data_IF_784526345890
#
_entry.id   IF_784526345890
#
_cell.length_a   1.000
_cell.length_b   1.000
_cell.length_c   1.000
_cell.angle_alpha   90.00
_cell.angle_beta   90.00
_cell.angle_gamma   90.00
#
_symmetry.space_group_name_H-M   'P 1'
#
loop_
_entity.id
_entity.type
_entity.pdbx_description
1 polymer ?
#
# COMPACT_ATOMS: atom_id res chain seq x y z
N UNK A 1 4.06 -10.10 -8.08
CA UNK A 1 5.17 -10.17 -8.04
C UNK A 1 5.66 -9.14 -6.80
N UNK A 2 5.27 -7.84 -6.46
CA UNK A 2 5.28 -6.77 -5.44
C UNK A 2 4.59 -7.56 -4.67
N UNK A 3 3.28 -7.56 -4.79
CA UNK A 3 1.97 -7.97 -3.26
C UNK A 3 2.40 -9.44 -2.43
N UNK A 4 2.95 -10.35 -3.66
CA UNK A 4 3.36 -11.46 -2.66
C UNK A 4 5.04 -11.11 -2.44
N UNK A 5 5.55 -10.71 -2.94
CA UNK A 5 7.40 -10.05 -2.00
C UNK A 5 6.21 -9.48 -0.59
N UNK A 6 5.37 -8.59 -0.73
CA UNK A 6 5.14 -7.44 0.70
C UNK A 6 4.03 -8.54 1.40
N UNK A 7 3.49 -9.46 0.87
CA UNK A 7 2.78 -10.43 1.83
C UNK A 7 3.97 -11.30 2.45
N UNK A 8 4.89 -11.89 1.73
CA UNK A 8 5.75 -13.55 2.15
C UNK A 8 6.40 -12.65 3.84
N UNK A 9 6.68 -11.24 3.01
CA UNK A 9 7.63 -10.54 4.16
C UNK A 9 6.93 -10.01 5.53
N UNK A 10 5.94 -9.34 5.11
CA UNK A 10 4.95 -9.49 6.50
C UNK A 10 4.36 -10.32 7.34
N UNK A 11 4.19 -11.66 6.49
CA UNK A 11 4.04 -12.94 7.35
C UNK A 11 4.91 -13.00 8.01
N UNK A 12 6.09 -13.12 7.15
CA UNK A 12 7.21 -13.44 8.63
C UNK A 12 7.49 -12.73 9.53
N UNK A 13 7.21 -11.42 9.53
CA UNK A 13 7.45 -9.92 10.15
C UNK A 13 6.92 -10.08 11.48
N UNK A 14 5.19 -11.17 11.18
CA UNK A 14 4.41 -11.26 12.11
C UNK A 14 3.25 -10.06 12.86
N UNK A 15 2.59 -9.56 11.84
CA UNK A 15 2.20 -8.57 11.64
C UNK A 15 0.59 -8.96 12.49
N UNK A 16 0.26 -9.93 12.85
CA UNK A 16 -1.00 -10.64 13.62
C UNK A 16 -1.82 -9.58 14.35
N UNK A 17 -3.02 -8.61 14.22
CA UNK A 17 -3.78 -8.02 14.93
C UNK A 17 -3.21 -6.55 14.89
N UNK A 18 -2.53 -6.35 13.73
CA UNK A 18 -1.65 -4.84 14.10
C UNK A 18 -1.86 -4.16 12.93
N UNK A 19 -1.84 -2.42 13.12
CA UNK A 19 -2.26 -2.05 11.66
C UNK A 19 -0.56 -1.58 10.68
N UNK A 20 -0.56 -2.15 9.12
CA UNK A 20 -0.23 -1.91 8.66
C UNK A 20 -0.02 -0.93 7.81
N UNK A 21 0.76 0.17 7.68
CA UNK A 21 0.67 1.47 6.56
C UNK A 21 2.04 1.96 5.75
N UNK A 22 1.85 1.72 4.87
CA UNK A 22 2.70 1.76 3.68
C UNK A 22 3.20 3.54 3.36
N UNK A 23 4.71 3.90 3.43
CA UNK A 23 4.97 5.10 3.55
C UNK A 23 6.37 4.65 2.46
N UNK A 24 7.10 6.13 2.49
CA UNK A 24 8.52 6.09 1.55
C UNK A 24 8.46 6.36 0.03
N UNK A 25 9.42 6.69 -0.98
CA UNK A 25 9.50 6.84 -2.23
C UNK A 25 8.69 6.37 -2.89
N UNK A 26 8.72 5.33 -3.08
CA UNK A 26 8.51 3.83 -3.90
C UNK A 26 6.71 4.03 -3.78
N UNK A 27 6.02 4.44 -2.73
CA UNK A 27 4.67 4.91 -3.18
C UNK A 27 4.09 5.87 -4.29
N UNK A 28 4.92 6.46 -4.88
CA UNK A 28 4.56 7.64 -6.13
C UNK A 28 4.90 6.98 -6.95
N UNK A 29 5.36 5.84 -6.87
CA UNK A 29 5.53 5.18 -8.71
C UNK A 29 4.84 4.02 -8.51
N UNK A 30 3.66 3.73 -7.25
CA UNK A 30 2.67 2.66 -7.75
C UNK A 30 1.39 3.02 -7.90
N UNK A 31 0.62 2.52 -9.02
CA UNK A 31 -0.87 2.78 -9.22
C UNK A 31 -1.77 2.53 -8.23
N UNK A 32 -2.81 3.28 -8.11
CA UNK A 32 -3.79 2.74 -7.16
C UNK A 32 -3.99 1.20 -7.26
N UNK A 33 -4.29 0.53 -8.24
CA UNK A 33 -4.10 -1.00 -8.64
C UNK A 33 -3.83 -1.27 -7.47
N UNK A 34 -2.52 -1.13 -7.90
CA UNK A 34 -1.20 -2.32 -6.93
C UNK A 34 -1.63 -1.72 -5.74
N UNK A 35 -1.42 -0.59 -4.90
CA UNK A 35 -2.02 -0.06 -3.39
C UNK A 35 -3.12 -0.84 -3.37
N UNK A 36 -3.77 -1.06 -4.03
CA UNK A 36 -5.54 -1.95 -3.57
C UNK A 36 -4.75 -3.42 -3.53
N UNK A 37 -3.92 -4.22 -4.66
CA UNK A 37 -3.93 -5.12 -4.60
C UNK A 37 -3.26 -5.73 -3.03
N UNK A 38 -2.49 -4.96 -2.94
CA UNK A 38 -1.33 -5.13 -1.47
C UNK A 38 -2.42 -4.94 -0.15
N UNK A 39 -3.44 -3.54 -0.29
CA UNK A 39 -4.31 -3.74 0.84
C UNK A 39 -5.56 -4.75 0.88
N UNK A 40 -5.77 -5.47 -0.10
CA UNK A 40 -6.78 -6.18 -0.22
C UNK A 40 -6.15 -8.02 0.16
N UNK A 41 -4.83 -8.09 0.40
CA UNK A 41 -3.84 -9.13 1.00
C UNK A 41 -3.84 -9.17 2.29
N UNK A 42 -4.75 -8.20 3.31
CA UNK A 42 -3.89 -7.61 4.26
C UNK A 42 -4.43 -9.55 5.17
N UNK A 43 -5.27 -9.74 4.80
CA UNK A 43 -6.12 -11.31 5.95
C UNK A 43 -4.83 -12.06 5.91
N UNK A 44 -3.98 -12.15 4.52
CA UNK A 44 -3.22 -13.22 3.99
C UNK A 44 -1.70 -13.28 5.19
N UNK A 45 -1.34 -11.93 5.28
CA UNK A 45 -0.33 -11.44 6.03
C UNK A 45 -0.45 -11.04 7.44
N UNK A 46 -1.80 -11.25 7.87
CA UNK A 46 -2.21 -11.07 9.25
C UNK A 46 -2.58 -9.77 9.87
N UNK A 47 -2.15 -8.91 8.69
CA UNK A 47 -2.73 -6.95 9.35
C UNK A 47 -4.50 -7.02 9.84
N UNK A 48 -4.73 -6.45 10.32
CA UNK A 48 -6.03 -5.70 10.43
C UNK A 48 -6.39 -5.09 9.32
N UNK A 49 -5.51 -4.18 8.70
CA UNK A 49 -5.20 -3.35 8.05
C UNK A 49 -4.27 -2.88 7.60
N UNK A 50 -4.24 -2.84 5.68
CA UNK A 50 -3.05 -1.81 4.61
C UNK A 50 -3.45 -0.93 4.61
N UNK A 51 -2.80 -0.48 5.39
CA UNK A 51 -3.46 1.63 4.70
C UNK A 51 -2.21 2.30 4.32
N UNK A 52 -3.03 2.62 2.88
CA UNK A 52 -1.94 3.11 2.20
C UNK A 52 -2.58 4.82 2.34
N UNK A 53 -1.74 6.15 2.47
CA UNK A 53 -2.43 7.71 2.63
C UNK A 53 -3.01 8.16 1.25
N UNK A 54 -4.36 8.77 1.69
CA UNK A 54 -4.74 9.55 0.09
C UNK A 54 -3.41 10.79 -0.34
N UNK A 55 -3.02 10.66 -1.42
CA UNK A 55 -2.19 11.17 -1.98
C UNK A 55 -2.47 12.09 -3.55
N UNK A 56 -2.26 12.44 -4.06
CA UNK A 56 -2.48 12.39 -6.16
C UNK A 56 -2.71 11.96 -6.80
N UNK A 57 -2.26 10.03 -6.52
CA UNK A 57 -2.78 9.22 -7.16
C UNK A 57 -4.42 8.27 -7.11
N UNK A 58 -4.91 9.23 -5.58
CA UNK A 58 -5.85 8.57 -5.40
C UNK A 58 -6.64 9.48 -5.85
N UNK A 59 -6.62 11.26 -5.96
CA UNK A 59 -7.49 12.28 -6.68
C UNK A 59 -7.54 11.67 -8.12
N UNK A 60 -6.44 11.01 -8.41
CA UNK A 60 -6.17 10.28 -10.60
C UNK A 60 -7.20 9.49 -10.66
N UNK A 61 -6.94 8.27 -9.57
CA UNK A 61 -8.19 7.71 -9.84
C UNK A 61 -9.40 7.85 -9.78
N UNK A 62 -9.50 8.99 -8.37
CA UNK A 62 -11.33 9.45 -8.66
C UNK A 62 -11.84 9.93 -10.01
N UNK A 63 -10.87 10.75 -10.34
CA UNK A 63 -11.34 11.16 -12.02
C UNK A 63 -11.27 9.91 -12.48
N UNK A 64 -10.36 9.45 -13.12
CA UNK A 64 -10.27 8.32 -13.97
C UNK A 64 -11.74 7.51 -13.75
N UNK A 65 -12.20 7.40 -12.52
CA UNK A 65 -13.36 6.32 -12.35
C UNK A 65 -14.58 7.61 -12.48
N UNK A 66 -14.67 8.41 -12.71
CA UNK A 66 -15.82 8.87 -13.17
C UNK A 66 -16.42 9.60 -11.69
N UNK A 67 -16.19 9.75 -10.66
CA UNK A 67 -16.67 10.68 -9.93
C UNK A 67 -16.69 11.94 -10.03
N UNK A 68 -17.57 12.84 -9.05
CA UNK A 68 -18.09 13.58 -9.54
C UNK A 68 -17.02 15.22 -9.05
N UNK A 69 -16.35 16.18 -9.78
CA UNK A 69 -15.86 17.20 -9.64
C UNK A 69 -15.85 17.72 -7.85
N UNK A 70 -17.04 17.77 -7.60
CA UNK A 70 -17.08 18.76 -6.43
C UNK A 70 -16.81 17.62 -5.48
N UNK A 71 -16.81 16.16 -5.48
CA UNK A 71 -16.98 15.38 -4.78
C UNK A 71 -14.77 15.09 -4.27
N UNK A 72 -14.76 14.75 -5.51
CA UNK A 72 -12.60 15.20 -5.49
C UNK A 72 -12.61 16.17 -4.74
N UNK A 73 -12.76 17.48 -5.00
CA UNK A 73 -12.22 18.60 -4.48
C UNK A 73 -12.70 18.71 -2.97
N UNK A 74 -14.30 17.77 -2.41
CA UNK A 74 -13.99 17.69 -0.96
C UNK A 74 -13.08 16.88 -0.48
N UNK A 75 -12.68 15.88 -1.30
CA UNK A 75 -11.74 14.56 -0.62
C UNK A 75 -10.61 15.07 -0.70
N UNK A 76 -9.94 16.22 -1.60
CA UNK A 76 -8.80 16.64 -1.27
C UNK A 76 -8.69 17.68 -0.34
N UNK A 77 -9.53 18.45 -0.66
CA UNK A 77 -9.79 19.66 0.99
C UNK A 77 -9.78 19.01 2.25
N UNK A 78 -10.22 18.10 2.51
CA UNK A 78 -10.94 17.41 3.59
C UNK A 78 -9.37 16.31 4.21
N UNK A 79 -8.88 16.05 3.32
CA UNK A 79 -7.25 15.04 3.45
C UNK A 79 -6.29 16.39 3.83
N UNK A 80 -6.49 17.14 3.38
CA UNK A 80 -5.44 17.65 3.17
C UNK A 80 -5.61 18.72 5.05
N UNK A 81 -7.00 19.27 5.29
CA UNK A 81 -7.16 20.29 6.56
C UNK A 81 -6.97 18.82 7.63
N UNK A 82 -7.20 17.43 7.52
CA UNK A 82 -7.09 17.03 8.72
C UNK A 82 -5.82 16.07 8.71
N UNK A 83 -4.40 16.49 7.91
CA UNK A 83 -3.02 16.40 7.66
C UNK A 83 -2.95 14.36 7.12
N UNK A 84 -4.40 14.10 6.52
CA UNK A 84 -4.22 12.67 5.76
C UNK A 84 -3.58 12.34 4.79
N UNK A 85 -3.45 13.81 3.92
CA UNK A 85 -2.52 14.12 2.45
C UNK A 85 -0.91 13.53 2.81
N UNK A 86 -0.69 12.73 1.94
CA UNK A 86 0.65 12.35 2.15
C UNK A 86 1.03 13.64 0.34
N UNK A 87 2.40 14.28 1.00
CA UNK A 87 3.30 14.55 0.08
C UNK A 87 4.43 13.80 -0.50
N UNK A 88 5.25 14.11 -1.76
CA UNK A 88 6.23 13.01 -2.17
C UNK A 88 7.38 13.91 -1.09
N UNK A 89 8.22 13.76 -0.23
CA UNK A 89 8.76 14.13 0.16
C UNK A 89 8.29 14.74 1.86
N UNK A 90 7.22 14.07 2.21
CA UNK A 90 6.55 14.65 3.93
C UNK A 90 7.71 13.81 4.56
N UNK A 91 7.60 14.31 5.97
CA UNK A 91 7.98 13.37 6.78
C UNK A 91 7.24 12.17 7.17
N UNK A 92 7.90 11.06 7.16
CA UNK A 92 7.79 9.84 7.65
C UNK A 92 6.88 9.43 8.96
N UNK A 93 5.80 9.18 8.80
CA UNK A 93 5.09 8.67 10.38
C UNK A 93 6.21 8.05 11.11
N UNK A 94 5.68 7.92 12.86
CA UNK A 94 6.67 7.52 13.69
C UNK A 94 5.77 6.19 13.98
N UNK A 95 6.75 5.28 13.33
CA UNK A 95 6.08 3.95 13.44
C UNK A 95 6.55 3.15 15.13
N UNK A 96 5.74 2.19 15.29
CA UNK A 96 6.48 1.05 16.32
C UNK A 96 7.39 0.65 16.02
N UNK A 97 7.63 0.13 14.19
CA UNK A 97 8.64 -0.99 14.03
C UNK A 97 8.42 -0.51 12.16
N UNK A 98 9.54 -0.73 11.46
CA UNK A 98 10.07 -0.99 10.39
C UNK A 98 10.26 -2.23 9.78
N UNK A 99 9.78 -1.75 8.33
CA UNK A 99 10.12 -3.12 7.66
C UNK A 99 10.35 -2.35 6.03
N UNK A 100 11.29 -2.42 5.68
CA UNK A 100 11.90 -1.63 4.01
C UNK A 100 12.19 -3.29 3.24
N UNK A 101 11.44 -2.92 2.07
CA UNK A 101 11.20 -3.23 0.43
C UNK A 101 12.02 -2.25 -0.40
N UNK A 102 13.05 -2.72 -1.34
CA UNK A 102 13.85 -2.41 -2.29
C UNK A 102 13.01 -2.82 -3.74
N UNK A 103 12.48 -1.55 -4.50
CA UNK A 103 11.07 -2.28 -5.00
C UNK A 103 12.14 -2.86 -6.45
N UNK A 104 13.37 -2.43 -6.56
CA UNK A 104 14.39 -2.98 -7.70
C UNK A 104 14.76 -4.43 -7.50
N UNK A 105 14.45 -4.61 -6.37
CA UNK A 105 14.96 -6.09 -5.54
C UNK A 105 13.72 -7.47 -6.20
N UNK A 106 12.91 -6.52 -6.55
CA UNK A 106 11.34 -7.64 -6.80
C UNK A 106 11.72 -8.46 -8.20
N UNK A 107 11.69 -9.88 -8.09
CA UNK A 107 11.75 -10.57 -9.40
C UNK A 107 10.41 -10.98 -9.68
N UNK A 108 10.04 -11.20 -11.22
CA UNK A 108 8.86 -12.39 -11.23
C UNK A 108 8.76 -13.70 -10.60
N UNK A 109 8.16 -14.19 -10.06
CA UNK A 109 7.42 -14.51 -8.99
C UNK A 109 6.26 -15.55 -9.15
N UNK A 110 5.88 -16.33 -8.65
CA UNK A 110 4.38 -17.32 -8.16
C UNK A 110 4.05 -17.95 -7.29
N UNK A 111 2.97 -17.51 -6.53
CA UNK A 111 2.65 -17.73 -5.50
C UNK A 111 1.82 -19.90 -5.30
N UNK A 112 2.45 -20.15 -4.43
CA UNK A 112 1.97 -22.21 -4.30
C UNK A 112 2.78 -23.35 -3.90
N UNK A 113 2.38 -24.45 -3.73
CA UNK A 113 1.15 -25.05 -4.59
C UNK A 113 0.08 -24.96 -3.42
N UNK A 114 0.05 -24.68 -2.14
CA UNK A 114 -0.76 -24.64 -0.96
C UNK A 114 -1.26 -23.56 -0.57
N UNK A 115 -0.37 -22.53 -0.52
CA UNK A 115 -0.84 -21.44 0.40
C UNK A 115 0.01 -19.89 -0.19
N UNK A 116 -0.45 -18.77 -0.44
CA UNK A 116 -0.76 -17.49 -0.89
C UNK A 116 1.06 -17.05 -0.53
N UNK A 117 1.47 -17.24 1.03
CA UNK A 117 2.71 -16.72 1.21
C UNK A 117 3.88 -17.24 0.86
N UNK A 118 3.73 -18.83 -0.05
CA UNK A 118 4.87 -19.61 -0.41
C UNK A 118 4.89 -19.23 -1.82
N UNK A 119 5.68 -18.20 -1.78
CA UNK A 119 6.70 -16.97 -2.55
C UNK A 119 7.59 -17.90 -4.01
N UNK A 120 7.74 -18.36 -4.61
CA UNK A 120 8.49 -18.91 -5.88
C UNK A 120 8.91 -18.20 -7.00
N UNK A 121 10.33 -18.00 -6.95
CA UNK A 121 10.55 -17.05 -7.73
C UNK A 121 10.57 -17.88 -9.73
N UNK A 122 10.07 -16.93 -10.36
CA UNK A 122 10.24 -17.81 -11.82
C UNK A 122 11.48 -18.22 -12.44
#
# INVERSE_FOLDING_TARGET
>A
DLVLTVTQMLRKKGVVGKFVEFFGPGLSNMTLADRATIGNMAPEYGATCGFFPVDSETIRYLTMSGRSEDRIALVEAYSKAQGMWREAGSADPVFTDLLELELDSVVPSMAGPKRPEGRVAL
#
